data_IF_992964934882
#
_entry.id   IF_992964934882
#
_cell.length_a   1.000
_cell.length_b   1.000
_cell.length_c   1.000
_cell.angle_alpha   90.00
_cell.angle_beta   90.00
_cell.angle_gamma   90.00
#
_symmetry.space_group_name_H-M   'P 1'
#
loop_
_entity.id
_entity.type
_entity.pdbx_description
1 polymer ?
#
# COMPACT_ATOMS: atom_id res chain seq x y z
N UNK A 1 7.20 6.60 25.71
CA UNK A 1 6.83 6.29 24.32
C UNK A 1 6.55 4.70 24.54
N UNK A 2 5.01 4.30 23.98
CA UNK A 2 4.74 3.22 24.24
C UNK A 2 4.56 2.90 22.30
N UNK A 3 5.29 2.18 22.03
CA UNK A 3 5.22 1.43 20.75
C UNK A 3 3.34 0.58 20.71
N UNK A 4 2.59 0.76 20.26
CA UNK A 4 1.76 0.10 19.78
C UNK A 4 2.23 -0.89 18.66
N UNK A 5 1.26 -2.51 19.21
CA UNK A 5 1.66 -3.44 18.40
C UNK A 5 0.69 -3.33 16.74
N UNK A 6 1.85 -3.25 15.97
CA UNK A 6 0.76 -3.14 14.16
C UNK A 6 -0.24 -4.11 14.64
N UNK A 7 -0.53 -5.35 15.33
CA UNK A 7 -1.41 -6.24 15.57
C UNK A 7 -2.71 -6.17 15.73
N UNK A 8 -2.69 -4.71 16.76
CA UNK A 8 -3.37 -4.59 17.50
C UNK A 8 -4.15 -3.10 16.71
N UNK A 9 -3.80 -2.74 15.71
CA UNK A 9 -4.50 -1.62 15.08
C UNK A 9 -5.97 -1.92 13.84
N UNK A 10 -6.91 -1.40 13.99
CA UNK A 10 -8.06 -1.84 12.98
C UNK A 10 -7.59 -1.76 11.42
N UNK A 11 -8.07 -2.55 11.00
CA UNK A 11 -8.15 -2.49 8.99
C UNK A 11 -7.79 -1.17 8.44
N UNK A 12 -8.29 -0.29 9.00
CA UNK A 12 -8.68 1.38 8.17
C UNK A 12 -7.36 1.99 8.74
N UNK A 13 -7.16 1.88 9.85
CA UNK A 13 -5.59 2.62 10.78
C UNK A 13 -4.33 1.89 9.85
N UNK A 14 -4.42 0.51 9.83
CA UNK A 14 -2.93 0.14 9.46
C UNK A 14 -2.97 0.46 7.53
N UNK A 15 -4.20 0.10 6.73
CA UNK A 15 -3.95 0.73 5.55
C UNK A 15 -3.65 2.01 5.26
N UNK A 16 -4.30 3.19 6.33
CA UNK A 16 -3.86 4.43 5.82
C UNK A 16 -2.52 4.64 6.67
N UNK A 17 -1.56 3.76 7.32
CA UNK A 17 -0.15 3.98 7.76
C UNK A 17 0.59 3.27 6.62
N UNK A 18 -0.23 1.83 5.73
CA UNK A 18 0.71 1.79 4.87
C UNK A 18 0.92 2.84 3.50
N UNK A 19 -0.76 3.06 3.34
CA UNK A 19 -0.27 4.12 2.31
C UNK A 19 0.55 5.48 2.46
N UNK A 20 0.34 6.06 4.00
CA UNK A 20 1.37 7.39 4.40
C UNK A 20 2.60 6.87 3.98
N UNK A 21 2.96 5.57 4.91
CA UNK A 21 4.61 5.32 4.80
C UNK A 21 4.83 5.04 3.50
N UNK A 22 4.20 4.52 2.27
CA UNK A 22 4.32 4.09 0.86
C UNK A 22 4.33 5.39 -0.08
N UNK A 23 3.44 6.21 0.02
CA UNK A 23 3.43 7.12 -1.06
C UNK A 23 2.98 8.64 -0.10
N UNK A 24 3.52 8.85 0.73
CA UNK A 24 2.76 10.58 1.19
C UNK A 24 4.08 11.31 0.48
N UNK A 25 4.28 11.07 -0.03
CA UNK A 25 5.12 11.70 -0.94
C UNK A 25 4.74 12.13 -2.53
N UNK A 26 3.73 11.14 -3.20
CA UNK A 26 3.47 11.11 -4.43
C UNK A 26 2.64 11.91 -4.59
N UNK A 27 2.00 12.54 -3.80
CA UNK A 27 0.16 13.25 -3.88
C UNK A 27 -0.82 12.28 -4.07
N UNK A 28 -2.44 12.63 -3.88
CA UNK A 28 -3.61 12.06 -3.69
C UNK A 28 -3.43 10.98 -4.99
N UNK A 29 -3.24 10.82 -6.13
CA UNK A 29 -3.21 9.87 -7.12
C UNK A 29 -2.35 8.94 -6.56
N UNK A 30 -0.98 8.94 -5.99
CA UNK A 30 0.18 7.98 -5.69
C UNK A 30 -0.60 7.30 -4.14
N UNK A 31 -0.76 8.36 -3.58
CA UNK A 31 -1.60 7.51 -2.00
C UNK A 31 -2.98 6.40 -2.37
N UNK A 32 -3.81 6.78 -3.58
CA UNK A 32 -4.63 6.34 -4.11
C UNK A 32 -4.36 5.18 -4.53
N UNK A 33 -3.19 4.93 -5.52
CA UNK A 33 -2.64 4.04 -6.25
C UNK A 33 -1.96 2.72 -5.35
N UNK A 34 -1.60 3.40 -4.29
CA UNK A 34 -0.61 2.12 -3.59
C UNK A 34 -1.84 1.60 -2.56
N UNK A 35 -2.64 2.58 -2.44
CA UNK A 35 -3.83 2.03 -1.75
C UNK A 35 -4.94 0.38 -2.39
N UNK A 36 -4.88 1.06 -3.63
CA UNK A 36 -5.23 0.19 -4.59
C UNK A 36 -4.39 -1.04 -4.79
N UNK A 37 -3.29 -1.11 -4.93
CA UNK A 37 -2.27 -2.29 -4.82
C UNK A 37 -2.56 -2.93 -3.63
N UNK A 38 -2.44 -2.53 -2.16
CA UNK A 38 -2.91 -2.98 -0.79
C UNK A 38 -3.96 -3.84 -1.69
N UNK A 39 -5.23 -3.57 -1.56
CA UNK A 39 -6.76 -3.98 -2.21
C UNK A 39 -6.44 -4.88 -3.04
N UNK A 40 -5.85 -5.11 -4.48
CA UNK A 40 -5.54 -6.20 -5.08
C UNK A 40 -4.95 -6.84 -4.70
N UNK A 41 -4.15 -6.94 -3.89
CA UNK A 41 -3.16 -8.23 -2.81
C UNK A 41 -4.27 -8.71 -2.17
N UNK A 42 -5.25 -8.10 -1.65
CA UNK A 42 -6.28 -8.59 -0.46
C UNK A 42 -7.00 -9.48 -1.31
N UNK A 43 -8.05 -8.45 -2.32
CA UNK A 43 -8.75 -9.30 -3.55
C UNK A 43 -8.39 -10.47 -4.13
N UNK A 44 -6.91 -10.85 -4.31
CA UNK A 44 -6.31 -11.86 -5.01
C UNK A 44 -5.87 -12.95 -3.74
N UNK A 45 -5.47 -12.24 -2.48
CA UNK A 45 -5.75 -13.30 -1.58
C UNK A 45 -4.20 -14.42 -1.70
N UNK A 46 -4.26 -15.74 -0.82
CA UNK A 46 -3.17 -16.44 -1.25
C UNK A 46 -1.57 -16.27 -1.20
N UNK A 47 -1.08 -16.47 -2.09
CA UNK A 47 0.52 -15.90 -1.91
C UNK A 47 0.83 -14.17 -1.52
N UNK A 48 -0.05 -13.65 -1.26
CA UNK A 48 0.02 -12.24 -1.05
C UNK A 48 -0.56 -12.00 0.60
N UNK A 49 -0.75 -13.07 1.40
CA UNK A 49 -1.51 -13.12 2.71
C UNK A 49 -3.18 -12.95 2.53
N UNK A 50 -3.62 -13.94 3.66
CA UNK A 50 -5.06 -13.59 4.18
C UNK A 50 -5.65 -12.20 4.93
N UNK A 51 -6.62 -11.74 4.34
CA UNK A 51 -6.80 -10.55 5.29
C UNK A 51 -6.22 -9.27 4.91
N UNK A 52 -6.41 -8.10 5.57
CA UNK A 52 -5.67 -6.98 5.55
C UNK A 52 -4.65 -6.81 5.65
N UNK A 53 -4.52 -7.49 7.58
CA UNK A 53 -3.09 -7.64 7.83
C UNK A 53 -2.51 -8.23 7.60
N UNK A 54 -2.78 -9.68 6.85
CA UNK A 54 -1.79 -10.78 6.83
C UNK A 54 -1.15 -10.03 5.02
N UNK A 55 -1.67 -9.39 4.45
CA UNK A 55 -1.16 -8.52 3.05
C UNK A 55 -0.03 -7.73 3.66
N UNK A 56 -0.50 -6.94 4.86
CA UNK A 56 0.62 -5.42 4.91
C UNK A 56 1.13 -5.91 5.92
N UNK A 57 1.27 -6.49 7.02
CA UNK A 57 2.12 -7.39 7.88
C UNK A 57 3.17 -8.11 7.24
N UNK A 58 2.89 -9.01 6.12
CA UNK A 58 3.47 -10.07 5.53
C UNK A 58 5.07 -9.67 5.71
N UNK A 59 6.24 -10.16 5.48
CA UNK A 59 7.91 -9.83 5.97
C UNK A 59 8.12 -9.46 3.99
N UNK A 60 8.60 -7.87 4.20
CA UNK A 60 9.21 -7.59 2.56
C UNK A 60 7.77 -6.97 1.67
N UNK A 61 6.80 -7.11 2.07
CA UNK A 61 5.33 -6.58 1.31
C UNK A 61 5.57 -5.18 1.24
N UNK A 62 5.79 -4.65 2.28
CA UNK A 62 5.69 -3.05 2.57
C UNK A 62 7.10 -2.63 3.21
N UNK A 63 7.63 -1.64 2.85
CA UNK A 63 9.28 -1.57 3.21
C UNK A 63 9.11 -0.57 4.49
N UNK A 64 8.11 0.62 4.84
CA UNK A 64 8.29 1.23 5.72
C UNK A 64 7.55 0.45 6.79
N UNK A 65 7.06 -0.87 7.09
CA UNK A 65 6.48 -1.66 8.52
C UNK A 65 8.12 -2.98 8.49
N UNK A 66 9.66 -2.40 8.35
CA UNK A 66 10.49 -3.06 8.76
C UNK A 66 11.31 -2.05 9.82
N UNK A 67 11.95 -2.83 10.49
CA UNK A 67 12.37 -1.73 12.20
C UNK A 67 13.32 -0.99 10.95
N UNK A 68 13.83 -1.43 10.40
CA UNK A 68 15.32 -0.52 9.38
C UNK A 68 14.58 0.78 8.86
N UNK A 69 13.56 0.45 8.46
CA UNK A 69 13.04 1.60 7.43
C UNK A 69 12.80 2.97 8.07
N UNK A 70 13.09 4.51 7.76
CA UNK A 70 13.21 5.30 8.55
C UNK A 70 11.62 6.25 8.57
N UNK A 71 10.74 5.45 8.13
CA UNK A 71 8.90 5.70 8.38
C UNK A 71 8.54 4.85 9.81
N UNK A 72 9.40 3.39 9.79
CA UNK A 72 8.99 2.76 11.03
C UNK A 72 8.54 3.26 11.94
N UNK A 73 9.39 4.14 12.87
CA UNK A 73 9.07 5.11 13.81
C UNK A 73 7.93 6.08 14.13
N UNK A 74 7.53 6.58 12.52
CA UNK A 74 6.43 7.40 12.44
C UNK A 74 4.77 6.72 12.48
N UNK A 75 5.22 5.49 11.32
CA UNK A 75 4.04 4.79 11.69
C UNK A 75 3.91 4.08 13.01
N UNK A 76 4.56 3.69 13.71
CA UNK A 76 4.24 2.53 14.56
C UNK A 76 4.27 3.97 15.92
N UNK A 77 3.47 4.63 15.54
CA UNK A 77 3.29 5.78 17.12
C UNK A 77 1.91 5.27 17.23
N UNK A 78 1.14 5.75 18.83
CA UNK A 78 0.20 5.61 19.13
C UNK A 78 -0.99 6.09 18.52
N UNK A 79 -0.42 7.22 18.21
CA UNK A 79 -0.89 8.50 17.61
C UNK A 79 -0.91 9.02 16.39
N UNK A 80 -1.42 8.77 15.00
CA UNK A 80 -0.28 9.77 13.86
C UNK A 80 -1.63 10.97 13.75
N UNK A 81 -0.84 12.36 13.79
CA UNK A 81 -1.65 13.66 13.50
C UNK A 81 -1.10 14.23 12.65
N UNK A 82 -1.88 14.88 11.82
CA UNK A 82 -1.76 15.63 10.58
C UNK A 82 -2.20 15.41 9.24
N UNK A 83 -2.20 16.26 8.37
CA UNK A 83 -3.48 16.23 6.95
C UNK A 83 -2.90 15.37 6.18
N UNK A 84 -2.12 15.03 5.90
CA UNK A 84 -1.23 13.69 5.02
C UNK A 84 -1.63 12.34 6.01
N UNK A 85 -1.93 12.17 7.07
CA UNK A 85 -2.70 10.77 7.48
C UNK A 85 -4.10 10.88 7.62
N UNK A 86 -4.55 11.77 7.52
CA UNK A 86 -5.86 12.23 7.76
C UNK A 86 -6.43 12.19 6.00
N UNK A 87 -5.76 12.60 5.04
CA UNK A 87 -6.01 11.70 3.57
C UNK A 87 -5.84 10.63 3.83
N UNK A 88 -4.69 10.09 4.19
CA UNK A 88 -4.70 8.59 4.12
C UNK A 88 -5.38 7.88 4.65
N UNK A 89 -6.60 8.13 5.83
CA UNK A 89 -7.64 7.32 6.26
C UNK A 89 -8.84 8.03 5.88
N UNK A 90 -9.07 9.18 4.85
CA UNK A 90 -9.95 9.29 3.98
C UNK A 90 -9.67 8.01 2.84
N UNK A 91 -8.55 7.51 2.17
CA UNK A 91 -8.69 6.97 0.86
C UNK A 91 -8.57 5.73 1.49
N UNK A 92 -8.11 5.35 3.21
CA UNK A 92 -8.43 4.09 3.16
C UNK A 92 -10.16 3.51 3.79
N UNK A 93 -10.64 4.12 4.23
CA UNK A 93 -12.40 4.45 4.59
C UNK A 93 -12.96 3.78 3.32
N UNK A 94 -12.30 4.81 2.41
CA UNK A 94 -13.02 4.57 1.03
C UNK A 94 -13.09 3.29 0.37
N UNK A 95 -11.89 2.78 0.36
CA UNK A 95 -11.41 1.53 -0.57
C UNK A 95 -11.85 0.52 0.37
N UNK A 96 -12.24 0.72 1.29
CA UNK A 96 -12.27 -1.01 2.39
C UNK A 96 -14.31 -0.27 2.25
N UNK A 97 -14.92 0.75 2.08
CA UNK A 97 -16.31 0.37 2.09
C UNK A 97 -16.30 0.52 0.33
N UNK A 98 -15.58 0.29 -0.35
CA UNK A 98 -16.38 0.10 -2.05
C UNK A 98 -16.20 -1.78 -2.01
N UNK A 99 -17.02 -1.78 -2.82
CA UNK A 99 -17.37 -3.78 -3.37
C UNK A 99 -16.14 -3.56 -4.71
N UNK A 100 -15.63 -4.79 -4.23
CA UNK A 100 -14.52 -5.27 -5.30
C UNK A 100 -14.56 -5.17 -6.74
N UNK A 101 -15.76 -4.93 -7.27
CA UNK A 101 -16.42 -4.99 -8.68
C UNK A 101 -15.93 -3.22 -8.62
N UNK A 102 -15.99 -2.12 -7.68
CA UNK A 102 -16.36 -0.93 -7.84
C UNK A 102 -14.47 -0.40 -7.69
N UNK A 103 -13.96 -1.00 -6.70
CA UNK A 103 -12.03 -1.00 -6.57
C UNK A 103 -11.65 -1.05 -7.75
N UNK A 104 -12.22 -2.22 -8.67
CA UNK A 104 -11.32 -2.58 -9.75
C UNK A 104 -11.45 -1.87 -10.69
N UNK A 105 -13.26 -1.11 -11.12
CA UNK A 105 -12.98 -0.30 -11.62
C UNK A 105 -12.64 1.33 -11.69
N UNK A 106 -12.80 1.77 -10.67
CA UNK A 106 -11.79 3.12 -10.38
C UNK A 106 -10.06 2.90 -10.02
N UNK A 107 -9.77 1.93 -10.10
CA UNK A 107 -8.06 1.72 -9.76
C UNK A 107 -7.24 1.86 -10.83
N UNK A 108 -6.99 2.83 -11.00
CA UNK A 108 -5.69 4.35 -11.33
C UNK A 108 -4.59 2.83 -11.87
N UNK A 109 -4.19 1.67 -11.40
CA UNK A 109 -2.85 1.05 -11.48
C UNK A 109 -3.74 0.09 -12.31
N UNK A 110 -4.35 -0.24 -13.20
CA UNK A 110 -5.09 -1.41 -14.02
C UNK A 110 -4.71 -2.61 -13.04
N UNK A 111 -4.91 -2.96 -12.03
CA UNK A 111 -4.93 -4.37 -11.23
C UNK A 111 -3.11 -4.00 -10.75
N UNK A 112 -3.11 -3.20 -10.80
CA UNK A 112 -1.10 -3.89 -10.83
C UNK A 112 -0.98 -4.40 -9.07
N UNK A 113 0.02 -5.55 -8.68
CA UNK A 113 0.25 -6.05 -7.52
C UNK A 113 1.69 -5.78 -6.94
N UNK A 114 2.44 -5.05 -8.11
CA UNK A 114 3.87 -4.79 -7.44
C UNK A 114 3.98 -3.26 -8.13
N UNK A 115 4.51 -1.93 -7.42
CA UNK A 115 5.30 -1.05 -7.65
C UNK A 115 6.96 -0.75 -7.09
N UNK A 116 7.44 -0.18 -7.86
CA UNK A 116 8.56 0.64 -7.40
C UNK A 116 8.79 2.37 -7.94
N UNK A 117 9.57 2.58 -7.13
CA UNK A 117 10.28 4.10 -7.80
C UNK A 117 10.93 3.85 -8.96
N UNK A 118 10.93 5.16 -9.46
CA UNK A 118 11.23 5.53 -10.72
C UNK A 118 12.82 4.96 -11.09
N UNK A 119 13.94 5.83 -9.86
CA UNK A 119 14.96 5.35 -9.55
C UNK A 119 15.55 4.22 -9.19
N UNK A 120 15.18 3.15 -9.05
CA UNK A 120 15.58 1.84 -8.72
C UNK A 120 14.57 1.18 -9.88
N UNK A 121 15.47 -0.16 -9.81
CA UNK A 121 14.85 -0.92 -11.11
C UNK A 121 15.24 -2.97 -10.19
N UNK A 122 14.01 -3.15 -10.13
CA UNK A 122 14.10 -4.32 -9.24
C UNK A 122 14.21 -5.25 -9.95
N UNK A 123 14.99 -6.82 -9.49
CA UNK A 123 15.13 -7.63 -10.42
C UNK A 123 13.78 -8.61 -11.25
N UNK A 124 12.59 -8.10 -10.95
CA UNK A 124 11.19 -8.36 -11.10
C UNK A 124 10.86 -7.74 -12.23
N UNK A 125 11.17 -6.41 -12.61
CA UNK A 125 10.86 -5.37 -13.31
C UNK A 125 10.97 -5.84 -14.66
N UNK A 126 10.52 -6.10 -15.66
CA UNK A 126 10.24 -7.10 -16.80
C UNK A 126 10.98 -7.95 -16.80
N UNK A 127 10.69 -8.96 -15.95
CA UNK A 127 10.87 -10.65 -15.99
C UNK A 127 9.23 -11.37 -17.36
N UNK A 128 9.16 -12.33 -17.29
CA UNK A 128 8.33 -12.62 -18.13
C UNK A 128 6.95 -12.63 -17.57
N UNK A 129 6.81 -13.13 -16.12
CA UNK A 129 5.85 -13.19 -14.93
C UNK A 129 5.24 -11.37 -14.59
N UNK A 130 5.92 -10.57 -15.33
CA UNK A 130 5.82 -9.20 -14.81
C UNK A 130 5.40 -8.26 -16.04
N UNK A 131 4.19 -7.71 -15.97
CA UNK A 131 3.70 -6.60 -16.74
C UNK A 131 3.54 -5.65 -16.50
N UNK A 132 4.07 -4.61 -17.20
CA UNK A 132 3.83 -2.75 -16.70
C UNK A 132 2.37 -2.16 -17.09
N UNK A 133 2.26 -1.63 -16.08
CA UNK A 133 0.88 -1.16 -15.98
C UNK A 133 0.67 0.40 -16.54
N UNK A 134 1.67 1.33 -15.59
CA UNK A 134 1.17 2.85 -15.63
C UNK A 134 1.95 2.74 -14.84
N UNK A 135 2.52 4.68 -14.65
CA UNK A 135 3.55 5.31 -14.51
C UNK A 135 2.37 5.97 -13.60
N UNK A 136 2.86 6.69 -12.14
CA UNK A 136 1.75 6.87 -11.67
C UNK A 136 2.66 8.32 -10.33
N UNK A 137 3.00 9.35 -10.52
CA UNK A 137 4.06 9.78 -9.70
C UNK A 137 5.61 9.92 -10.19
N UNK A 138 6.14 9.01 -9.20
CA UNK A 138 7.80 8.62 -9.13
C UNK A 138 7.15 7.28 -8.95
N UNK A 139 6.16 6.64 -9.30
CA UNK A 139 5.82 5.05 -8.67
C UNK A 139 5.56 4.16 -10.57
N UNK A 140 6.17 3.44 -10.62
CA UNK A 140 5.99 2.37 -11.70
C UNK A 140 5.39 1.02 -11.00
N UNK A 141 3.69 0.55 -11.66
CA UNK A 141 3.17 -0.07 -11.07
C UNK A 141 2.94 -1.39 -11.67
N UNK A 142 3.17 -2.67 -11.94
CA UNK A 142 3.65 -3.85 -12.53
C UNK A 142 2.15 -4.79 -11.85
N UNK A 143 1.67 -5.69 -13.05
CA UNK A 143 1.02 -6.39 -12.37
C UNK A 143 1.26 -7.93 -12.79
N UNK A 144 1.69 -8.85 -12.02
CA UNK A 144 2.01 -10.16 -11.65
C UNK A 144 1.11 -11.11 -12.69
N UNK A 145 1.39 -11.58 -13.14
CA UNK A 145 0.62 -12.60 -13.75
C UNK A 145 0.49 -13.77 -15.59
#
# INVERSE_FOLDING_TARGET
MVMLSLQELGDAELLARCIYGEARGEGLNGMIAVGHVVMNRYDAGGRYGVGLKGVILKPRQFSCFNSDDPNFKQITQREMVGDLISVCRSVADLLLEMTPGARRKEDPTHGATHYHAASIRPYWAGSSNMTFCVKIGNHLFWKEG
#
